data_IF_532780811690
#
_entry.id   IF_532780811690
#
_cell.length_a   1.000
_cell.length_b   1.000
_cell.length_c   1.000
_cell.angle_alpha   90.00
_cell.angle_beta   90.00
_cell.angle_gamma   90.00
#
_symmetry.space_group_name_H-M   'P 1'
#
loop_
_entity.id
_entity.type
_entity.pdbx_description
1 polymer ?
#
# COMPACT_ATOMS: atom_id res chain seq x y z
N UNK A 1 4.64 -35.18 -49.24
CA UNK A 1 4.79 -33.69 -48.95
C UNK A 1 5.31 -32.84 -49.59
N UNK A 2 4.72 -31.43 -50.03
CA UNK A 2 4.81 -30.47 -50.66
C UNK A 2 6.02 -29.82 -50.52
N UNK A 3 7.00 -29.32 -51.96
CA UNK A 3 8.06 -28.49 -51.55
C UNK A 3 7.68 -27.34 -50.60
N UNK A 4 5.82 -26.62 -50.55
CA UNK A 4 5.68 -25.80 -49.55
C UNK A 4 5.61 -25.92 -48.29
N UNK A 5 5.80 -27.60 -47.63
CA UNK A 5 5.52 -27.82 -46.66
C UNK A 5 7.03 -27.30 -45.95
N UNK A 6 7.98 -28.40 -46.28
CA UNK A 6 9.29 -27.74 -45.79
C UNK A 6 9.79 -26.27 -45.85
N UNK A 7 9.34 -25.63 -47.04
CA UNK A 7 9.05 -23.39 -46.92
C UNK A 7 8.79 -23.28 -45.48
N UNK A 8 7.51 -23.29 -45.39
CA UNK A 8 6.37 -22.66 -44.22
C UNK A 8 7.30 -23.55 -42.98
N UNK A 9 8.25 -24.66 -42.94
CA UNK A 9 9.01 -24.84 -41.44
C UNK A 9 9.73 -24.41 -41.46
N UNK A 10 10.67 -24.20 -42.17
CA UNK A 10 11.80 -23.64 -42.61
C UNK A 10 11.56 -21.78 -42.25
N UNK A 11 10.51 -21.30 -42.54
CA UNK A 11 10.15 -19.99 -42.18
C UNK A 11 9.96 -20.20 -40.57
N UNK A 12 9.10 -20.93 -40.27
CA UNK A 12 8.75 -20.88 -39.16
C UNK A 12 9.96 -21.04 -37.67
N UNK A 13 10.71 -21.76 -38.09
CA UNK A 13 12.13 -22.55 -37.44
C UNK A 13 12.98 -21.34 -37.25
N UNK A 14 12.93 -20.27 -38.41
CA UNK A 14 13.57 -19.48 -38.40
C UNK A 14 13.33 -18.19 -37.36
N UNK A 15 11.90 -17.69 -38.08
CA UNK A 15 10.94 -16.92 -36.55
C UNK A 15 11.51 -17.51 -35.49
N UNK A 16 10.66 -18.53 -34.99
CA UNK A 16 11.25 -19.36 -33.82
C UNK A 16 12.72 -18.67 -33.24
N UNK A 17 13.76 -19.14 -33.99
CA UNK A 17 14.94 -19.36 -33.49
C UNK A 17 15.77 -17.73 -33.29
N UNK A 18 14.81 -16.36 -34.27
CA UNK A 18 15.16 -14.88 -33.84
C UNK A 18 14.42 -14.66 -32.62
N UNK A 19 13.40 -15.00 -32.35
CA UNK A 19 12.22 -14.69 -31.01
C UNK A 19 13.36 -15.41 -29.88
N UNK A 20 13.79 -16.68 -30.39
CA UNK A 20 14.69 -16.90 -29.14
C UNK A 20 15.53 -16.21 -28.86
N UNK A 21 16.73 -15.95 -30.08
CA UNK A 21 17.51 -15.19 -29.68
C UNK A 21 17.63 -13.88 -28.91
N UNK A 22 16.15 -12.80 -29.71
CA UNK A 22 15.74 -12.12 -28.37
C UNK A 22 15.37 -11.93 -27.18
N UNK A 23 15.13 -13.38 -26.71
CA UNK A 23 14.84 -13.86 -25.30
C UNK A 23 16.03 -14.22 -24.56
N UNK A 24 16.66 -14.42 -25.15
CA UNK A 24 17.48 -15.10 -24.63
C UNK A 24 19.12 -13.90 -24.33
N UNK A 25 18.84 -12.91 -25.47
CA UNK A 25 19.63 -11.52 -25.04
C UNK A 25 18.83 -10.81 -24.32
N UNK A 26 17.32 -10.94 -24.22
CA UNK A 26 16.66 -10.00 -23.03
C UNK A 26 17.03 -10.53 -21.76
N UNK A 27 17.23 -11.98 -21.83
CA UNK A 27 17.40 -12.65 -20.02
C UNK A 27 19.39 -12.66 -20.25
N UNK A 28 19.85 -12.19 -21.16
CA UNK A 28 21.34 -12.64 -20.62
C UNK A 28 21.85 -10.81 -20.16
N UNK A 29 20.97 -9.78 -21.21
CA UNK A 29 21.26 -8.65 -20.78
C UNK A 29 20.84 -8.18 -19.53
N UNK A 30 19.49 -8.10 -18.91
CA UNK A 30 18.92 -8.57 -18.04
C UNK A 30 19.76 -8.78 -16.31
N UNK A 31 20.27 -10.19 -16.98
CA UNK A 31 21.28 -10.94 -15.59
C UNK A 31 22.86 -10.34 -16.05
N UNK A 32 23.50 -9.39 -16.85
CA UNK A 32 24.61 -8.66 -16.86
C UNK A 32 24.31 -7.29 -16.22
N UNK A 33 23.49 -6.69 -16.74
CA UNK A 33 22.63 -5.17 -16.70
C UNK A 33 22.23 -5.47 -15.07
N UNK A 34 21.28 -5.83 -14.50
CA UNK A 34 21.04 -5.62 -13.24
C UNK A 34 21.22 -5.42 -11.74
N UNK A 35 21.24 -5.03 -10.53
CA UNK A 35 22.09 -4.44 -9.66
C UNK A 35 21.96 -6.18 -8.70
N UNK A 36 22.89 -6.46 -8.13
CA UNK A 36 22.85 -7.74 -7.26
C UNK A 36 22.28 -7.18 -5.89
N UNK A 37 21.73 -7.76 -5.60
CA UNK A 37 21.02 -7.57 -4.14
C UNK A 37 22.26 -7.99 -3.27
N UNK A 38 22.36 -6.80 -2.49
CA UNK A 38 23.50 -6.86 -1.37
C UNK A 38 23.10 -8.21 -0.70
N UNK A 39 23.67 -9.38 0.23
CA UNK A 39 23.42 -10.61 0.72
C UNK A 39 22.58 -10.07 2.21
N UNK A 40 21.59 -10.39 2.01
CA UNK A 40 20.93 -9.89 2.83
C UNK A 40 21.29 -10.67 4.80
N UNK A 41 21.82 -11.91 4.60
CA UNK A 41 22.18 -12.42 5.59
C UNK A 41 23.17 -11.83 6.90
N UNK A 42 23.43 -10.71 6.46
CA UNK A 42 24.61 -9.66 6.96
C UNK A 42 24.50 -8.52 7.40
N UNK A 43 23.18 -7.89 7.00
CA UNK A 43 22.47 -6.66 7.28
C UNK A 43 22.50 -6.43 8.63
N UNK A 44 22.80 -6.10 9.76
CA UNK A 44 23.15 -5.50 10.63
C UNK A 44 22.00 -3.93 10.61
N UNK A 45 21.21 -3.83 11.47
CA UNK A 45 20.12 -2.45 11.01
C UNK A 45 21.32 -1.41 10.80
N UNK A 46 21.19 -0.35 10.11
CA UNK A 46 21.82 0.67 9.81
C UNK A 46 21.65 1.80 11.00
N UNK A 47 20.41 1.84 11.13
CA UNK A 47 19.90 2.50 12.42
C UNK A 47 19.11 2.20 13.76
N UNK A 48 18.78 2.01 15.03
CA UNK A 48 18.07 1.34 15.37
C UNK A 48 17.76 2.45 16.43
N UNK A 49 16.27 3.23 16.54
CA UNK A 49 15.75 3.67 17.76
C UNK A 49 14.93 2.98 19.05
N UNK A 50 15.30 2.94 20.07
CA UNK A 50 14.33 2.30 21.03
C UNK A 50 14.02 3.29 21.76
N UNK A 51 12.62 3.70 21.71
CA UNK A 51 12.02 4.71 22.37
C UNK A 51 11.28 4.62 23.76
N UNK A 52 11.46 2.83 24.01
CA UNK A 52 11.10 2.43 25.43
C UNK A 52 11.71 1.12 25.91
N UNK A 53 12.39 1.18 26.68
CA UNK A 53 13.27 -0.11 27.40
C UNK A 53 12.54 -1.53 27.67
N UNK A 54 11.51 -0.96 28.24
CA UNK A 54 10.42 -1.84 28.28
C UNK A 54 9.76 -2.90 27.75
N UNK A 55 10.09 -2.85 26.78
CA UNK A 55 9.82 -3.75 25.24
C UNK A 55 11.40 -4.56 25.09
N UNK A 56 12.08 -4.31 25.12
CA UNK A 56 13.74 -4.98 25.20
C UNK A 56 13.20 -5.92 24.43
N UNK A 57 12.90 -7.06 25.39
CA UNK A 57 12.91 -8.43 25.00
C UNK A 57 11.91 -8.81 23.89
N UNK A 58 10.68 -8.10 24.23
CA UNK A 58 9.76 -8.23 23.09
C UNK A 58 10.51 -7.69 21.58
N UNK A 59 11.21 -6.71 21.25
CA UNK A 59 12.04 -6.45 20.57
C UNK A 59 13.43 -7.08 19.95
N UNK A 60 14.08 -7.73 20.75
CA UNK A 60 14.62 -8.96 20.66
C UNK A 60 14.10 -9.95 19.94
N UNK A 61 12.99 -10.40 20.36
CA UNK A 61 12.30 -11.66 19.70
C UNK A 61 11.86 -10.93 18.60
N UNK A 62 10.96 -9.53 18.01
CA UNK A 62 11.17 -9.32 16.87
C UNK A 62 11.84 -9.42 16.02
N UNK A 63 13.70 -8.39 16.17
CA UNK A 63 14.56 -9.13 15.34
C UNK A 63 15.07 -10.08 15.05
N UNK A 64 14.42 -11.62 15.55
CA UNK A 64 14.77 -12.55 15.31
C UNK A 64 13.67 -13.42 14.30
N UNK A 65 12.45 -12.72 14.33
CA UNK A 65 11.49 -13.03 13.79
C UNK A 65 11.64 -12.15 12.40
N UNK A 66 12.25 -11.08 12.45
CA UNK A 66 12.75 -10.33 10.71
C UNK A 66 14.34 -11.10 10.13
N UNK A 67 14.91 -11.56 11.15
CA UNK A 67 16.20 -12.09 10.82
C UNK A 67 15.70 -13.74 10.02
N UNK A 68 14.87 -14.16 10.28
CA UNK A 68 14.26 -15.54 10.14
C UNK A 68 13.82 -15.49 8.87
N UNK A 69 12.92 -14.05 8.23
CA UNK A 69 12.20 -13.81 7.02
C UNK A 69 12.46 -12.69 6.40
N UNK A 70 14.03 -11.94 6.60
CA UNK A 70 14.17 -10.97 5.72
C UNK A 70 14.55 -11.08 4.78
N UNK A 71 15.77 -12.41 4.30
CA UNK A 71 15.87 -12.88 4.01
C UNK A 71 15.51 -13.21 2.67
N UNK A 72 14.24 -13.24 2.69
CA UNK A 72 12.79 -13.75 1.99
C UNK A 72 12.46 -12.22 1.32
N UNK A 73 12.09 -11.04 1.98
CA UNK A 73 12.01 -10.21 0.80
C UNK A 73 12.66 -10.00 -0.30
N UNK A 74 14.09 -9.97 -0.16
CA UNK A 74 14.74 -9.86 -1.65
C UNK A 74 14.52 -8.13 -1.58
N UNK A 75 14.57 -7.38 -0.85
CA UNK A 75 14.98 -5.59 -1.34
C UNK A 75 15.91 -5.48 -0.76
N UNK A 76 15.99 -3.85 -1.34
CA UNK A 76 17.14 -3.43 -1.41
C UNK A 76 17.15 -2.61 0.08
N UNK A 77 16.15 -2.21 0.75
CA UNK A 77 16.26 -1.76 2.14
C UNK A 77 14.98 -2.51 2.51
N UNK A 78 14.54 -2.20 3.66
CA UNK A 78 13.13 -2.07 4.21
C UNK A 78 13.27 -1.43 5.63
N UNK A 79 12.05 -0.76 6.07
CA UNK A 79 12.33 0.01 7.46
C UNK A 79 10.84 -0.99 8.03
N UNK A 80 11.25 -0.66 9.56
CA UNK A 80 9.98 -1.42 10.32
C UNK A 80 9.54 -0.23 11.64
N UNK A 81 8.51 -0.17 11.66
CA UNK A 81 8.41 0.25 13.40
C UNK A 81 7.33 -0.09 13.71
N UNK A 82 7.14 -0.25 15.12
CA UNK A 82 6.56 -0.81 16.09
C UNK A 82 5.62 0.27 16.82
N UNK A 83 4.47 0.23 17.44
CA UNK A 83 3.91 1.05 18.31
C UNK A 83 3.24 0.24 19.18
N UNK A 84 3.14 0.56 21.01
CA UNK A 84 2.20 0.25 21.75
C UNK A 84 1.59 0.87 22.27
N UNK A 85 0.08 1.20 23.17
CA UNK A 85 -0.68 1.52 23.68
C UNK A 85 -0.29 2.86 22.67
N UNK A 86 -0.12 4.16 23.28
CA UNK A 86 -0.33 5.81 22.79
C UNK A 86 1.62 5.88 21.85
N UNK A 87 2.29 5.09 22.33
CA UNK A 87 3.61 5.54 22.27
C UNK A 87 4.43 4.76 20.50
N UNK A 88 5.03 5.14 20.06
CA UNK A 88 6.28 4.01 19.09
C UNK A 88 7.26 3.68 20.22
N UNK A 89 7.27 2.72 20.44
CA UNK A 89 8.65 1.91 21.42
C UNK A 89 9.78 1.42 20.44
N UNK A 90 9.48 1.15 19.19
CA UNK A 90 10.79 0.82 18.11
C UNK A 90 11.10 1.14 17.01
N UNK A 91 11.46 1.54 16.44
CA UNK A 91 11.68 1.84 14.82
C UNK A 91 13.38 1.53 14.27
N UNK A 92 13.57 0.92 13.13
CA UNK A 92 14.91 0.51 13.29
C UNK A 92 14.79 0.63 11.14
N UNK A 93 16.07 0.23 10.71
CA UNK A 93 15.98 0.62 9.10
C UNK A 93 17.70 -0.57 8.93
N UNK A 94 17.24 -0.88 7.94
CA UNK A 94 18.28 -1.95 7.21
C UNK A 94 18.20 -1.51 5.37
N UNK A 95 19.61 -1.64 5.38
CA UNK A 95 19.98 -1.66 3.89
C UNK A 95 19.98 -0.08 2.92
N UNK A 96 19.70 0.19 1.89
CA UNK A 96 19.96 1.46 1.57
C UNK A 96 18.52 2.28 0.56
N UNK A 97 18.40 3.24 0.66
CA UNK A 97 17.91 3.84 0.05
C UNK A 97 17.94 4.17 -1.53
N UNK A 98 19.00 3.67 -1.53
CA UNK A 98 19.70 3.78 -3.35
C UNK A 98 21.13 2.86 -3.22
N UNK A 99 21.08 2.19 -4.57
CA UNK A 99 22.02 0.97 -4.76
C UNK A 99 22.82 1.45 -5.59
N UNK A 100 22.96 2.76 -6.28
CA UNK A 100 23.65 3.25 -7.17
C UNK A 100 24.89 3.86 -6.78
N UNK A 101 24.19 5.12 -5.65
CA UNK A 101 24.97 5.64 -4.77
C UNK A 101 25.33 4.80 -3.18
N UNK A 102 24.92 3.74 -2.99
CA UNK A 102 25.04 3.32 -1.91
C UNK A 102 24.65 4.04 -0.40
N UNK A 103 23.28 4.93 -0.94
CA UNK A 103 22.93 5.66 0.09
C UNK A 103 22.34 4.87 1.36
N UNK A 104 22.66 5.01 2.78
CA UNK A 104 21.90 4.15 3.64
C UNK A 104 20.38 4.70 4.09
N UNK A 105 19.65 3.78 4.15
CA UNK A 105 18.38 3.85 4.85
C UNK A 105 18.59 4.74 6.26
N UNK A 106 17.72 5.80 6.50
CA UNK A 106 17.21 6.31 7.76
C UNK A 106 16.11 6.00 7.84
N UNK A 107 15.50 6.46 9.38
CA UNK A 107 14.05 6.54 9.96
C UNK A 107 13.22 7.48 9.16
N UNK A 108 13.68 8.38 8.52
CA UNK A 108 13.56 9.36 7.82
C UNK A 108 13.08 9.07 6.32
N UNK A 109 13.71 8.04 5.62
CA UNK A 109 13.70 7.49 4.47
C UNK A 109 12.15 7.29 4.23
N UNK A 110 11.68 8.09 3.17
CA UNK A 110 10.25 8.02 2.90
C UNK A 110 9.89 6.95 1.59
N UNK A 111 9.04 6.04 1.68
CA UNK A 111 8.73 4.89 0.99
C UNK A 111 7.53 5.16 0.34
N UNK A 112 7.39 4.70 -1.08
CA UNK A 112 5.85 5.02 -1.57
C UNK A 112 4.88 4.16 -0.54
N UNK A 113 4.02 4.36 -0.67
CA UNK A 113 3.03 3.43 0.44
C UNK A 113 1.84 2.70 -0.59
N UNK A 114 1.42 2.84 -1.89
CA UNK A 114 0.96 2.63 -2.27
C UNK A 114 -0.41 2.78 -1.89
N UNK A 115 -1.38 1.72 -1.96
CA UNK A 115 -2.67 1.36 -1.69
C UNK A 115 -2.87 1.82 -0.05
N UNK A 116 -1.76 1.42 0.55
CA UNK A 116 -1.98 1.84 2.62
C UNK A 116 -2.21 3.75 2.04
N UNK A 117 -2.58 4.46 1.83
CA UNK A 117 -3.09 5.74 1.28
C UNK A 117 -4.51 5.46 1.49
N UNK A 118 -5.09 4.46 1.07
CA UNK A 118 -6.94 4.42 1.33
C UNK A 118 -6.81 4.50 3.03
N UNK A 119 -6.53 3.75 3.66
CA UNK A 119 -6.87 3.97 5.04
C UNK A 119 -6.97 5.04 5.82
N UNK A 120 -6.17 5.83 5.44
CA UNK A 120 -5.79 7.66 6.10
C UNK A 120 -6.61 8.17 5.18
N UNK A 121 -7.08 8.04 3.87
CA UNK A 121 -8.00 8.64 3.41
C UNK A 121 -9.55 8.51 3.53
N UNK A 122 -10.01 7.07 4.06
CA UNK A 122 -11.06 7.15 4.92
C UNK A 122 -11.24 7.05 6.10
N UNK A 123 -10.57 7.37 7.04
CA UNK A 123 -9.98 8.10 8.45
C UNK A 123 -10.44 9.26 8.14
N UNK A 124 -9.80 10.54 7.05
CA UNK A 124 -10.16 11.70 6.66
C UNK A 124 -12.01 11.75 6.38
N UNK A 125 -12.30 11.15 6.14
CA UNK A 125 -13.87 10.91 4.86
C UNK A 125 -14.72 10.72 6.19
N UNK A 126 -14.28 9.50 7.24
CA UNK A 126 -15.05 9.59 8.65
C UNK A 126 -14.55 11.05 9.20
N UNK A 127 -13.72 11.45 9.62
CA UNK A 127 -13.51 12.85 10.29
C UNK A 127 -14.84 13.84 9.72
N UNK A 128 -14.66 13.76 8.46
CA UNK A 128 -15.16 15.16 7.61
C UNK A 128 -16.97 14.47 7.97
N UNK A 129 -17.22 13.11 8.25
CA UNK A 129 -18.59 12.80 8.49
C UNK A 129 -19.13 13.09 10.13
N UNK A 130 -18.20 12.98 10.83
CA UNK A 130 -18.23 13.52 12.71
C UNK A 130 -18.24 14.81 12.15
N UNK A 131 -18.08 15.97 11.60
CA UNK A 131 -17.83 17.00 11.42
C UNK A 131 -19.34 17.97 10.96
N UNK A 132 -20.02 17.19 10.45
CA UNK A 132 -21.33 16.88 9.57
C UNK A 132 -21.31 17.56 8.33
N UNK A 133 -19.83 17.68 7.85
CA UNK A 133 -19.98 18.01 6.62
C UNK A 133 -19.70 17.38 5.30
N UNK A 134 -19.77 15.79 5.36
CA UNK A 134 -20.36 15.06 4.19
C UNK A 134 -21.36 14.18 5.03
N UNK A 135 -22.27 13.29 4.37
CA UNK A 135 -22.77 11.94 4.96
C UNK A 135 -22.52 10.88 4.16
N UNK A 136 -21.97 9.70 4.42
CA UNK A 136 -21.86 8.52 4.24
C UNK A 136 -23.02 8.14 3.28
N UNK A 137 -24.00 8.46 3.25
CA UNK A 137 -25.31 7.51 2.54
C UNK A 137 -25.36 8.67 1.61
N UNK A 138 -24.96 9.85 1.38
CA UNK A 138 -25.15 10.36 -0.12
C UNK A 138 -24.29 9.82 -1.36
N UNK A 139 -25.40 10.26 -2.05
CA UNK A 139 -25.32 10.33 -3.72
C UNK A 139 -24.26 10.57 -4.11
N UNK A 140 -23.08 10.36 -4.65
CA UNK A 140 -21.70 11.19 -5.11
C UNK A 140 -22.31 11.66 -6.24
N UNK A 141 -23.23 12.20 -6.88
CA UNK A 141 -23.59 13.01 -8.03
C UNK A 141 -23.96 14.01 -7.21
N UNK A 142 -24.19 13.95 -6.10
CA UNK A 142 -24.61 15.30 -5.54
C UNK A 142 -23.08 16.26 -4.65
N UNK A 143 -22.46 15.26 -4.25
CA UNK A 143 -21.58 15.86 -4.00
C UNK A 143 -20.05 16.46 -5.36
N UNK A 144 -19.81 15.30 -6.34
CA UNK A 144 -19.01 15.48 -7.28
C UNK A 144 -19.75 15.36 -8.42
N UNK A 145 -20.46 16.76 -9.02
CA UNK A 145 -21.84 17.06 -10.30
C UNK A 145 -21.20 16.38 -11.55
N UNK A 146 -19.89 16.60 -11.55
CA UNK A 146 -18.84 16.41 -12.77
C UNK A 146 -18.91 14.72 -12.86
N UNK A 147 -19.19 14.19 -12.22
CA UNK A 147 -19.72 12.76 -11.93
C UNK A 147 -20.54 12.11 -13.31
N UNK A 148 -20.95 11.78 -13.67
CA UNK A 148 -21.99 11.20 -14.60
C UNK A 148 -23.02 10.45 -13.84
N UNK A 149 -24.19 10.72 -13.73
CA UNK A 149 -25.46 10.23 -13.29
C UNK A 149 -25.21 8.51 -13.41
N UNK A 150 -25.32 8.06 -12.79
CA UNK A 150 -25.62 6.46 -12.86
C UNK A 150 -26.75 5.39 -12.84
N UNK A 151 -27.47 4.25 -13.13
CA UNK A 151 -28.75 4.23 -12.89
C UNK A 151 -29.04 3.54 -11.65
N UNK A 152 -27.79 3.63 -10.47
CA UNK A 152 -28.11 3.26 -9.09
C UNK A 152 -27.54 4.25 -8.51
N UNK A 153 -27.75 4.57 -7.24
CA UNK A 153 -27.24 5.28 -6.02
C UNK A 153 -25.59 5.29 -6.00
N UNK A 154 -24.87 5.73 -5.80
CA UNK A 154 -23.76 5.44 -5.60
C UNK A 154 -22.97 6.16 -3.74
N UNK A 155 -23.13 5.76 -2.96
CA UNK A 155 -22.47 6.43 -1.45
C UNK A 155 -21.35 6.51 -1.75
N UNK A 156 -20.82 7.07 -0.42
CA UNK A 156 -19.08 7.13 -0.03
C UNK A 156 -19.18 5.84 1.00
N UNK A 157 -19.94 5.37 1.44
CA UNK A 157 -20.03 3.97 2.16
C UNK A 157 -19.76 3.21 1.10
N UNK A 158 -20.22 2.36 -0.52
CA UNK A 158 -19.73 1.85 -1.26
C UNK A 158 -18.59 2.34 -1.82
N UNK A 159 -18.09 3.42 -2.10
CA UNK A 159 -16.40 3.62 -2.42
C UNK A 159 -15.86 3.41 -1.36
N UNK A 160 -15.74 3.32 -0.17
CA UNK A 160 -14.74 3.36 0.82
C UNK A 160 -14.68 1.73 1.18
N UNK A 161 -15.62 1.08 0.99
CA UNK A 161 -16.18 -0.49 1.17
C UNK A 161 -15.30 -1.58 -0.09
N UNK A 162 -15.20 -1.28 -1.11
CA UNK A 162 -15.33 -1.51 -2.53
C UNK A 162 -16.51 -1.90 -3.49
N UNK A 163 -17.85 -1.20 -2.73
CA UNK A 163 -19.19 -1.66 -3.27
C UNK A 163 -19.47 -1.54 -4.25
N UNK A 164 -18.82 0.22 -5.21
CA UNK A 164 -19.38 0.74 -5.66
C UNK A 164 -20.10 0.87 -7.26
N UNK A 165 -19.49 -0.76 -7.73
CA UNK A 165 -18.94 -1.45 -9.33
C UNK A 165 -17.77 -0.29 -9.80
N UNK A 166 -17.25 0.42 -9.33
CA UNK A 166 -16.69 1.23 -10.31
C UNK A 166 -15.05 0.35 -10.30
N UNK A 167 -14.58 0.31 -11.63
CA UNK A 167 -13.76 -0.67 -12.08
C UNK A 167 -12.35 -0.66 -11.39
N UNK A 168 -11.31 -1.14 -11.18
CA UNK A 168 -10.09 -1.11 -11.46
C UNK A 168 -9.48 -0.64 -12.20
N UNK A 169 -7.97 -0.49 -12.52
CA UNK A 169 -7.28 -0.30 -13.21
C UNK A 169 -6.98 -1.41 -14.04
N UNK A 170 -7.42 -0.47 -15.73
CA UNK A 170 -6.31 -2.35 -16.86
C UNK A 170 -5.64 -2.22 -16.53
N UNK A 171 -5.18 -4.01 -15.77
CA UNK A 171 -4.21 -5.05 -16.06
C UNK A 171 -3.48 -5.04 -17.82
N UNK A 172 -2.76 -4.38 -18.03
CA UNK A 172 -1.97 -5.12 -19.30
C UNK A 172 -0.99 -5.94 -19.24
N UNK A 173 -1.11 -7.29 -19.87
CA UNK A 173 0.40 -7.86 -19.90
C UNK A 173 0.95 -7.75 -20.80
N UNK A 174 2.24 -7.68 -20.12
CA UNK A 174 3.78 -7.09 -21.05
C UNK A 174 4.15 -8.45 -21.21
N UNK A 175 4.53 -9.04 -22.17
CA UNK A 175 6.13 -9.76 -22.20
C UNK A 175 6.97 -9.43 -22.21
N UNK A 176 8.20 -10.18 -21.72
CA UNK A 176 7.96 -11.55 -21.16
C UNK A 176 7.62 -11.52 -19.96
N UNK A 177 6.43 -12.42 -19.15
CA UNK A 177 5.88 -12.56 -17.79
C UNK A 177 7.03 -12.25 -17.27
N UNK A 178 6.90 -11.65 -15.69
CA UNK A 178 5.99 -11.50 -15.22
C UNK A 178 5.54 -10.53 -14.95
N UNK A 179 5.45 -9.38 -15.95
CA UNK A 179 5.33 -8.08 -15.79
C UNK A 179 3.47 -7.81 -16.56
N UNK A 180 3.14 -7.38 -15.56
CA UNK A 180 2.05 -6.57 -15.33
C UNK A 180 2.55 -5.20 -15.46
N UNK A 181 1.78 -4.63 -15.99
CA UNK A 181 1.45 -2.77 -16.36
C UNK A 181 0.19 -2.79 -15.81
N UNK A 182 0.01 -2.13 -14.97
CA UNK A 182 -0.60 -1.50 -14.72
C UNK A 182 -1.25 -0.38 -15.34
N UNK A 183 -2.30 0.55 -15.50
CA UNK A 183 -1.96 1.88 -16.58
C UNK A 183 -1.27 2.82 -15.89
N UNK A 184 0.20 2.97 -16.08
CA UNK A 184 1.46 3.54 -15.76
C UNK A 184 0.98 4.82 -16.20
N UNK A 185 0.85 6.30 -16.00
CA UNK A 185 0.97 7.29 -16.11
C UNK A 185 1.96 8.25 -16.01
N UNK A 186 2.88 8.34 -16.80
CA UNK A 186 4.13 9.57 -16.34
C UNK A 186 4.18 11.16 -17.13
N UNK A 187 3.57 10.63 -18.36
CA UNK A 187 3.35 12.49 -19.10
C UNK A 187 1.99 13.16 -18.85
N UNK A 188 1.23 12.25 -18.28
CA UNK A 188 -0.37 12.92 -18.45
C UNK A 188 -0.64 13.86 -17.60
N UNK A 189 -1.25 14.51 -17.51
CA UNK A 189 -1.80 15.83 -17.04
C UNK A 189 -3.47 15.42 -16.15
N UNK A 190 -3.20 15.95 -14.82
CA UNK A 190 -3.97 15.13 -14.21
C UNK A 190 -4.12 16.15 -13.06
N UNK A 191 -3.87 17.55 -13.36
CA UNK A 191 -4.09 18.62 -12.58
C UNK A 191 -5.76 19.69 -11.69
N UNK A 192 -6.36 18.80 -12.80
CA UNK A 192 -7.72 18.76 -11.88
C UNK A 192 -8.78 17.79 -11.89
N UNK A 193 -10.05 17.87 -11.53
CA UNK A 193 -10.87 17.03 -11.20
C UNK A 193 -11.42 16.17 -12.34
N UNK A 194 -11.51 17.01 -13.83
CA UNK A 194 -12.04 16.38 -15.19
C UNK A 194 -10.81 15.33 -15.34
N UNK A 195 -9.72 15.57 -15.52
CA UNK A 195 -9.10 14.65 -16.19
C UNK A 195 -8.63 13.27 -15.32
N UNK A 196 -8.80 13.22 -14.08
CA UNK A 196 -8.99 12.38 -13.28
C UNK A 196 -9.54 11.85 -12.91
N UNK A 197 -11.18 11.78 -13.16
CA UNK A 197 -12.45 11.58 -13.33
C UNK A 197 -12.45 10.87 -14.62
N UNK A 198 -11.98 11.57 -15.51
CA UNK A 198 -12.06 11.01 -16.89
C UNK A 198 -11.62 9.49 -16.89
N UNK A 199 -10.73 9.50 -16.38
CA UNK A 199 -10.08 8.01 -16.74
C UNK A 199 -11.22 6.87 -16.29
N UNK A 200 -12.16 7.29 -16.03
CA UNK A 200 -13.18 5.68 -15.40
C UNK A 200 -14.94 6.36 -15.39
N UNK A 201 -14.89 7.87 -15.43
CA UNK A 201 -16.45 8.44 -14.69
C UNK A 201 -17.41 7.44 -15.92
N UNK A 202 -17.12 7.80 -17.55
CA UNK A 202 -17.71 7.45 -18.01
C UNK A 202 -18.24 5.32 -18.34
N UNK A 203 -17.40 4.81 -17.79
CA UNK A 203 -17.40 3.52 -17.71
C UNK A 203 -18.85 3.05 -17.21
N UNK A 204 -19.39 1.68 -17.45
CA UNK A 204 -20.08 1.26 -17.01
C UNK A 204 -20.14 0.70 -16.06
N UNK A 205 -21.01 0.45 -14.65
CA UNK A 205 -20.60 0.12 -13.05
C UNK A 205 -20.24 -1.89 -13.55
N UNK A 206 -19.17 -2.20 -12.72
CA UNK A 206 -19.23 -3.91 -12.93
C UNK A 206 -20.64 -4.57 -12.26
N UNK A 207 -21.42 -3.76 -11.46
CA UNK A 207 -22.41 -4.41 -10.45
C UNK A 207 -23.36 -3.09 -10.14
N UNK A 208 -24.64 -3.66 -9.13
CA UNK A 208 -24.91 -2.74 -8.82
C UNK A 208 -24.30 -2.14 -7.35
N UNK A 209 -24.20 -0.82 -7.02
CA UNK A 209 -23.63 -0.48 -5.72
C UNK A 209 -24.56 -1.20 -4.62
N UNK A 210 -23.42 -1.47 -3.62
CA UNK A 210 -24.12 -2.67 -2.37
C UNK A 210 -24.12 -3.54 -2.50
N UNK A 211 -23.95 -4.49 -4.20
CA UNK A 211 -24.36 -5.86 -4.16
C UNK A 211 -23.06 -6.82 -3.75
N UNK A 212 -21.82 -6.31 -4.53
CA UNK A 212 -20.89 -7.11 -4.70
C UNK A 212 -19.40 -6.55 -3.96
N UNK A 213 -18.38 -7.04 -4.34
CA UNK A 213 -16.71 -6.20 -4.04
C UNK A 213 -16.40 -6.53 -5.33
N UNK A 214 -15.50 -5.34 -5.36
CA UNK A 214 -14.51 -5.17 -6.33
C UNK A 214 -13.70 -4.14 -5.90
N UNK A 215 -12.17 -4.52 -5.96
CA UNK A 215 -11.45 -3.26 -5.33
C UNK A 215 -11.19 -2.33 -6.78
N UNK A 216 -11.03 -1.25 -6.16
CA UNK A 216 -10.79 0.26 -7.06
C UNK A 216 -10.22 0.96 -6.36
N UNK A 217 -9.11 1.42 -6.56
CA UNK A 217 -8.33 2.76 -6.82
C UNK A 217 -8.92 3.71 -7.14
N UNK A 218 -9.78 3.89 -8.40
CA UNK A 218 -10.44 4.70 -9.12
C UNK A 218 -11.85 5.26 -8.07
N UNK A 219 -12.67 4.40 -7.37
CA UNK A 219 -13.23 4.29 -6.38
C UNK A 219 -12.36 5.51 -5.10
N UNK A 220 -11.39 5.26 -4.61
CA UNK A 220 -10.75 6.10 -3.63
C UNK A 220 -10.63 7.48 -4.47
N UNK A 221 -10.30 7.70 -5.27
CA UNK A 221 -10.22 8.96 -6.68
C UNK A 221 -11.50 9.79 -6.51
N UNK A 222 -12.24 8.90 -6.83
CA UNK A 222 -13.85 9.58 -6.33
C UNK A 222 -14.24 10.08 -5.25
N UNK A 223 -13.66 8.92 -4.35
CA UNK A 223 -13.65 9.82 -2.41
C UNK A 223 -12.79 11.18 -2.29
N UNK A 224 -11.62 11.15 -2.96
CA UNK A 224 -10.85 12.21 -2.60
C UNK A 224 -11.62 13.77 -3.31
N UNK A 225 -11.91 13.36 -4.57
CA UNK A 225 -12.88 14.69 -5.14
C UNK A 225 -14.20 15.13 -4.43
N UNK A 226 -14.87 13.91 -3.68
CA UNK A 226 -16.02 14.48 -2.98
C UNK A 226 -15.93 14.91 -1.20
N UNK A 227 -14.79 14.49 -0.84
CA UNK A 227 -14.05 15.40 0.33
C UNK A 227 -13.50 16.77 -0.13
N UNK A 228 -12.64 16.63 -1.11
CA UNK A 228 -12.56 18.13 -1.92
C UNK A 228 -13.67 18.78 -2.21
N UNK A 229 -14.40 18.50 -2.96
CA UNK A 229 -15.76 19.11 -3.10
C UNK A 229 -16.53 19.61 -2.36
N UNK A 230 -17.11 18.61 -1.02
CA UNK A 230 -17.74 18.79 0.26
C UNK A 230 -17.31 20.27 0.85
N UNK A 231 -15.85 19.89 1.46
CA UNK A 231 -15.38 20.56 1.89
C UNK A 231 -14.62 22.07 1.70
N UNK A 232 -15.21 22.41 0.30
CA UNK A 232 -14.52 23.63 -0.56
C UNK A 232 -13.24 23.73 -0.03
N UNK A 233 -12.02 22.37 -0.16
CA UNK A 233 -10.50 22.71 0.03
C UNK A 233 -9.68 21.28 -0.44
N UNK A 234 -8.38 21.85 -1.19
CA UNK A 234 -7.75 21.27 -1.67
C UNK A 234 -7.46 19.66 -0.60
N UNK A 235 -7.99 18.23 -2.25
CA UNK A 235 -7.66 17.09 -1.07
C UNK A 235 -6.30 16.98 -0.12
N UNK A 236 -5.46 17.56 -1.00
CA UNK A 236 -4.07 17.22 -0.18
C UNK A 236 -4.11 17.99 0.69
N UNK A 237 -4.48 18.98 0.69
CA UNK A 237 -5.06 20.37 2.29
C UNK A 237 -5.91 19.87 3.16
N UNK A 238 -6.97 19.55 2.52
CA UNK A 238 -7.41 18.30 3.95
C UNK A 238 -6.64 17.56 4.42
N UNK A 239 -5.99 16.36 3.68
CA UNK A 239 -5.45 15.34 4.49
C UNK A 239 -4.19 16.07 5.17
N UNK A 240 -4.12 16.64 5.05
CA UNK A 240 -2.48 18.03 5.64
C UNK A 240 -2.86 18.19 7.50
N UNK A 241 -4.17 18.75 6.98
CA UNK A 241 -5.12 19.64 8.19
C UNK A 241 -5.79 18.44 9.34
N UNK A 242 -6.60 17.39 8.17
CA UNK A 242 -7.39 16.10 9.28
C UNK A 242 -6.29 15.36 9.85
N UNK A 243 -4.80 14.79 9.05
CA UNK A 243 -4.51 14.02 9.90
C UNK A 243 -2.86 14.06 9.63
N UNK A 244 -1.85 14.76 8.76
CA UNK A 244 -0.59 14.55 8.73
C UNK A 244 -0.08 15.80 9.68
N UNK A 245 -1.03 16.75 9.71
CA UNK A 245 -0.15 17.71 10.91
C UNK A 245 -0.42 17.35 12.57
N UNK A 246 -1.99 17.03 12.59
CA UNK A 246 -2.45 16.66 14.28
C UNK A 246 -1.75 15.76 14.68
N UNK A 247 -1.58 14.85 14.14
CA UNK A 247 -0.42 13.67 14.35
C UNK A 247 1.16 13.73 13.87
N UNK A 248 1.71 14.99 13.94
CA UNK A 248 2.91 15.18 13.59
C UNK A 248 3.71 14.31 12.34
N UNK A 249 3.12 13.46 11.40
CA UNK A 249 3.26 13.39 10.53
C UNK A 249 3.91 13.96 9.15
N UNK A 250 4.76 14.48 9.55
CA UNK A 250 5.97 15.58 8.96
C UNK A 250 6.67 14.74 7.68
N UNK A 251 6.30 13.48 7.57
CA UNK A 251 7.16 12.60 6.57
C UNK A 251 6.32 12.34 6.27
N UNK A 252 4.84 12.26 5.72
CA UNK A 252 4.07 11.69 4.74
C UNK A 252 3.59 12.59 3.71
N UNK A 253 3.28 12.20 2.68
CA UNK A 253 2.96 13.39 1.60
C UNK A 253 2.50 12.84 0.33
N UNK A 254 1.87 13.62 -0.70
CA UNK A 254 1.91 13.33 -1.73
C UNK A 254 3.03 12.63 -2.26
N UNK A 255 3.16 11.82 -3.43
CA UNK A 255 4.06 11.56 -4.07
C UNK A 255 4.00 12.47 -5.82
N UNK A 256 4.98 13.09 -5.88
CA UNK A 256 5.32 14.32 -6.85
C UNK A 256 5.84 13.57 -7.40
N UNK A 257 5.68 13.65 -9.43
CA UNK A 257 6.52 13.11 -10.52
C UNK A 257 7.14 14.46 -10.58
N UNK A 258 6.74 15.49 -10.44
CA UNK A 258 7.33 16.71 -10.86
C UNK A 258 8.08 17.72 -10.23
N UNK A 259 8.15 17.17 -8.62
CA UNK A 259 9.37 17.30 -7.47
C UNK A 259 9.97 16.87 -6.96
N UNK A 260 11.41 17.12 -6.65
CA UNK A 260 11.92 16.60 -6.09
C UNK A 260 11.25 16.64 -4.12
N UNK A 261 11.61 15.17 -4.14
CA UNK A 261 10.81 14.98 -2.79
C UNK A 261 12.61 14.62 -1.51
N UNK A 262 12.52 14.95 -0.70
CA UNK A 262 13.47 14.73 0.23
C UNK A 262 13.72 13.44 0.93
N UNK A 263 14.51 12.90 0.87
CA UNK A 263 14.48 11.55 1.59
C UNK A 263 13.52 10.24 1.05
N UNK A 264 13.17 10.77 0.02
CA UNK A 264 12.44 9.78 -0.73
C UNK A 264 13.35 8.54 -1.48
N UNK A 265 12.81 7.33 -1.14
CA UNK A 265 13.45 6.04 -1.52
C UNK A 265 14.13 6.09 -2.85
N UNK A 266 14.92 5.27 -3.39
CA UNK A 266 14.56 4.43 -5.16
C UNK A 266 13.68 3.37 -4.92
N UNK A 267 12.84 3.54 -5.40
CA UNK A 267 11.86 2.06 -5.86
C UNK A 267 12.84 1.42 -6.80
N UNK A 268 12.62 -0.23 -6.68
CA UNK A 268 13.39 -1.09 -7.47
C UNK A 268 12.11 -2.16 -7.60
N UNK A 269 11.92 -2.71 -9.19
CA UNK A 269 11.16 -3.80 -9.62
C UNK A 269 12.81 -5.29 -9.56
N UNK A 270 11.70 -6.31 -9.59
CA UNK A 270 12.81 -7.35 -9.48
C UNK A 270 12.78 -8.12 -10.87
N UNK A 271 14.14 -8.09 -11.36
CA UNK A 271 14.30 -8.86 -12.43
C UNK A 271 13.84 -10.54 -12.41
N UNK A 272 13.80 -11.12 -13.65
CA UNK A 272 13.50 -12.43 -13.76
C UNK A 272 14.26 -13.51 -13.13
N UNK A 273 15.37 -13.28 -13.54
CA UNK A 273 16.63 -13.96 -12.47
C UNK A 273 17.64 -13.23 -12.23
N UNK A 274 17.75 -14.05 -11.20
CA UNK A 274 19.00 -13.74 -10.18
C UNK A 274 18.67 -13.34 -8.82
N UNK A 275 19.36 -13.09 -7.82
CA UNK A 275 18.76 -11.90 -6.65
C UNK A 275 18.93 -10.43 -7.30
N UNK A 276 18.89 -9.99 -8.52
CA UNK A 276 19.18 -9.08 -8.93
C UNK A 276 17.51 -8.10 -8.84
N UNK A 277 17.46 -6.49 -8.99
CA UNK A 277 16.36 -5.56 -9.03
C UNK A 277 17.39 -4.16 -10.23
N UNK A 278 16.20 -3.93 -10.82
CA UNK A 278 15.98 -2.57 -11.26
C UNK A 278 15.36 -1.41 -10.73
N UNK A 279 16.00 -0.10 -11.35
CA UNK A 279 15.18 1.05 -10.82
C UNK A 279 13.90 1.09 -11.51
N UNK A 280 13.06 0.74 -10.57
CA UNK A 280 11.50 1.04 -10.95
C UNK A 280 11.02 2.06 -11.60
N UNK A 281 10.03 2.11 -12.92
CA UNK A 281 9.69 3.29 -13.41
C UNK A 281 9.29 4.37 -12.92
N UNK A 282 9.38 5.32 -12.80
CA UNK A 282 8.57 6.83 -12.39
C UNK A 282 7.03 6.76 -12.63
N UNK A 283 6.12 7.08 -11.95
CA UNK A 283 4.85 6.94 -12.22
C UNK A 283 4.03 8.63 -11.26
N UNK A 284 3.14 9.27 -12.72
CA UNK A 284 2.58 10.17 -11.91
C UNK A 284 1.36 9.85 -10.69
N UNK A 285 1.36 9.88 -9.87
CA UNK A 285 0.43 9.91 -8.59
C UNK A 285 -0.38 10.62 -8.34
N UNK A 286 -1.01 11.61 -9.12
CA UNK A 286 -1.80 12.66 -9.00
C UNK A 286 -2.95 12.33 -9.42
N UNK A 287 -3.64 11.44 -10.27
CA UNK A 287 -4.45 11.58 -10.33
C UNK A 287 -5.23 9.77 -9.12
N UNK A 288 -4.92 9.72 -8.48
CA UNK A 288 -4.74 8.35 -7.50
C UNK A 288 -4.01 8.57 -5.77
N UNK A 289 -4.00 9.91 -5.43
CA UNK A 289 -3.25 10.26 -4.25
C UNK A 289 -4.02 9.51 -3.00
N UNK A 290 -5.07 10.12 -3.27
CA UNK A 290 -6.88 9.50 -2.36
C UNK A 290 -6.43 8.01 -1.71
N UNK A 291 -5.89 6.90 -3.08
CA UNK A 291 -5.85 5.53 -3.13
C UNK A 291 -4.71 5.49 -3.21
N UNK A 292 -3.82 5.40 -3.52
CA UNK A 292 -2.40 5.02 -3.93
C UNK A 292 -1.13 5.80 -4.12
N UNK A 293 -1.57 7.18 -4.00
CA UNK A 293 -0.36 7.83 -3.95
C UNK A 293 0.95 9.00 -3.13
N UNK A 294 0.29 8.11 -1.67
CA UNK A 294 1.39 8.62 -0.98
C UNK A 294 2.34 8.34 -0.38
N UNK A 295 3.73 8.62 0.17
CA UNK A 295 4.65 8.49 0.52
C UNK A 295 4.74 8.85 2.28
N UNK A 296 5.27 8.09 2.49
CA UNK A 296 5.41 8.25 4.02
C UNK A 296 6.98 7.65 4.58
N UNK A 297 7.11 7.18 5.90
CA UNK A 297 7.64 6.65 7.11
C UNK A 297 7.13 5.56 7.52
N UNK A 298 7.74 4.55 8.03
CA UNK A 298 6.82 3.63 8.95
C UNK A 298 6.63 4.08 10.27
N UNK A 299 7.37 5.18 11.02
CA UNK A 299 7.32 6.18 12.31
C UNK A 299 6.09 6.45 12.05
N UNK A 300 5.77 7.46 10.92
CA UNK A 300 4.76 8.46 10.70
C UNK A 300 2.71 7.49 10.45
N UNK A 301 3.32 6.41 10.19
CA UNK A 301 2.39 5.03 10.03
C UNK A 301 2.02 4.30 11.05
N UNK A 302 2.54 4.37 11.72
CA UNK A 302 3.00 3.69 13.14
C UNK A 302 2.39 4.75 13.90
N UNK A 303 2.33 6.40 13.95
CA UNK A 303 1.73 7.17 14.79
C UNK A 303 0.00 6.91 14.39
N UNK A 304 -0.16 7.42 13.23
CA UNK A 304 -1.28 6.92 12.63
C UNK A 304 -2.54 5.84 13.17
N UNK A 305 -1.33 4.76 13.14
CA UNK A 305 -2.56 3.56 13.64
C UNK A 305 -3.03 3.82 15.17
N UNK A 306 -2.00 4.09 15.95
CA UNK A 306 -2.15 4.24 17.27
C UNK A 306 -2.89 5.45 17.46
N UNK A 307 -2.66 6.67 16.85
CA UNK A 307 -3.97 7.45 16.71
C UNK A 307 -5.40 6.74 16.65
N UNK A 308 -5.41 6.43 15.67
CA UNK A 308 -6.99 5.72 15.38
C UNK A 308 -7.16 4.72 16.20
N UNK A 309 -6.39 3.63 16.83
CA UNK A 309 -7.17 2.71 17.68
C UNK A 309 -7.34 3.49 19.43
N UNK A 310 -6.65 4.75 19.36
CA UNK A 310 -6.97 5.60 20.76
C UNK A 310 -7.90 6.17 20.73
N UNK A 311 -8.59 6.22 19.24
CA UNK A 311 -9.26 7.35 19.23
C UNK A 311 -9.40 9.14 19.21
N UNK A 312 -7.73 9.19 19.21
CA UNK A 312 -7.51 10.34 19.01
C UNK A 312 -7.99 11.34 17.98
N UNK A 313 -8.17 10.33 16.59
CA UNK A 313 -8.89 11.49 15.21
C UNK A 313 -10.24 11.57 14.79
N UNK A 314 -11.09 9.81 15.11
CA UNK A 314 -12.15 9.91 15.40
C UNK A 314 -12.49 9.05 16.43
N UNK A 315 -13.42 9.07 16.64
CA UNK A 315 -14.08 8.32 17.43
C UNK A 315 -14.20 6.85 17.52
N UNK A 316 -14.26 6.17 18.52
CA UNK A 316 -13.80 4.30 18.48
C UNK A 316 -15.10 4.04 18.04
N UNK A 317 -16.74 4.65 17.89
CA UNK A 317 -17.77 4.48 17.11
C UNK A 317 -17.87 4.00 15.59
N UNK A 318 -16.77 5.31 15.43
CA UNK A 318 -16.78 5.57 13.73
C UNK A 318 -15.65 4.57 13.20
N UNK A 319 -14.65 3.84 14.18
CA UNK A 319 -13.71 3.11 13.74
C UNK A 319 -14.28 1.32 13.94
N UNK A 320 -14.82 1.08 14.85
CA UNK A 320 -15.73 0.24 14.92
C UNK A 320 -16.81 0.34 13.42
N UNK A 321 -17.25 1.43 13.30
CA UNK A 321 -17.81 1.12 11.79
C UNK A 321 -17.38 0.73 10.48
N UNK A 322 -15.89 1.54 10.68
CA UNK A 322 -14.74 1.04 9.31
C UNK A 322 -14.86 -0.37 9.72
N UNK A 323 -14.51 -1.20 10.70
CA UNK A 323 -14.39 -2.64 10.72
C UNK A 323 -16.34 -3.25 10.60
N UNK A 324 -17.09 -2.63 10.17
CA UNK A 324 -18.15 -3.81 9.46
C UNK A 324 -18.18 -4.98 8.66
N UNK A 325 -18.25 -6.12 8.69
CA UNK A 325 -18.23 -7.24 7.60
C UNK A 325 -18.77 -6.97 6.55
N UNK A 326 -18.78 -6.23 5.55
CA UNK A 326 -19.63 -5.66 4.68
C UNK A 326 -19.32 -6.79 3.07
N UNK A 327 -18.07 -6.60 3.37
CA UNK A 327 -17.34 -7.55 2.02
C UNK A 327 -16.49 -8.71 2.53
N UNK A 328 -17.08 -10.19 2.23
CA UNK A 328 -16.27 -11.31 2.46
C UNK A 328 -15.48 -11.25 1.43
N UNK A 329 -14.12 -11.46 1.41
CA UNK A 329 -13.28 -12.09 0.80
C UNK A 329 -12.24 -13.32 1.02
N UNK A 330 -13.25 -14.33 0.66
CA UNK A 330 -13.04 -15.73 0.72
C UNK A 330 -12.45 -16.45 0.14
N UNK A 331 -12.34 -16.15 -1.40
CA UNK A 331 -11.38 -16.67 -2.49
C UNK A 331 -9.70 -16.72 -2.03
N UNK A 332 -9.47 -15.79 -0.91
CA UNK A 332 -8.09 -15.89 -0.34
C UNK A 332 -7.54 -17.12 0.27
N UNK A 333 -6.06 -17.58 0.63
CA UNK A 333 -5.87 -18.32 1.50
C UNK A 333 -5.19 -17.83 3.29
N UNK A 334 -6.10 -16.75 3.23
CA UNK A 334 -6.23 -15.93 4.62
C UNK A 334 -7.81 -15.57 4.07
N UNK A 335 -8.61 -15.91 4.37
CA UNK A 335 -9.47 -15.46 4.13
C UNK A 335 -10.22 -14.49 5.33
N UNK A 336 -10.45 -12.93 4.62
CA UNK A 336 -10.40 -12.21 5.71
C UNK A 336 -11.97 -11.19 5.10
N UNK A 337 -12.36 -10.10 6.00
CA UNK A 337 -13.66 -9.08 5.73
C UNK A 337 -12.76 -7.72 4.91
N UNK A 338 -13.42 -7.07 4.11
CA UNK A 338 -13.11 -5.73 3.86
C UNK A 338 -14.14 -4.82 4.63
N UNK A 339 -13.55 -3.47 4.93
CA UNK A 339 -14.44 -2.58 5.73
C UNK A 339 -14.52 -1.34 5.20
N UNK A 340 -14.14 -0.17 5.50
CA UNK A 340 -14.25 1.01 5.21
C UNK A 340 -12.67 1.30 5.16
N UNK A 341 -11.98 0.99 4.44
CA UNK A 341 -10.30 1.09 3.71
C UNK A 341 -9.49 0.07 4.68
N UNK A 342 -10.17 -0.75 5.59
CA UNK A 342 -9.21 -1.54 5.90
C UNK A 342 -9.85 -3.12 5.73
N UNK A 343 -8.76 -4.03 6.00
CA UNK A 343 -8.77 -5.54 6.07
C UNK A 343 -9.47 -6.05 7.37
N UNK A 344 -9.54 -7.13 7.60
CA UNK A 344 -10.06 -7.51 9.03
C UNK A 344 -10.35 -9.00 9.05
N UNK A 345 -9.41 -9.31 10.01
CA UNK A 345 -10.34 -10.88 11.07
C UNK A 345 -9.98 -11.37 11.91
N UNK A 346 -10.66 -12.33 12.39
CA UNK A 346 -10.32 -12.89 13.60
C UNK A 346 -9.50 -13.75 14.44
N UNK A 347 -8.73 -13.40 14.82
CA UNK A 347 -7.45 -14.04 15.53
C UNK A 347 -7.80 -15.56 16.49
N UNK A 348 -7.30 -16.65 16.53
CA UNK A 348 -7.74 -17.72 17.39
C UNK A 348 -7.79 -17.09 19.31
N UNK A 349 -7.05 -16.17 18.83
CA UNK A 349 -6.96 -15.71 20.52
C UNK A 349 -8.16 -14.46 20.75
N UNK A 350 -9.02 -14.36 19.41
CA UNK A 350 -10.47 -13.54 19.94
C UNK A 350 -10.22 -12.16 19.85
N UNK A 351 -8.98 -11.63 19.20
CA UNK A 351 -8.44 -10.54 19.44
C UNK A 351 -8.97 -9.90 17.20
N UNK A 352 -8.92 -9.01 17.15
CA UNK A 352 -9.47 -8.50 15.59
C UNK A 352 -7.54 -8.04 15.00
N UNK A 353 -7.40 -8.80 14.09
CA UNK A 353 -6.48 -8.26 12.96
C UNK A 353 -6.71 -7.36 12.10
N UNK A 354 -6.72 -6.50 12.46
CA UNK A 354 -6.68 -5.11 10.81
C UNK A 354 -5.53 -4.96 10.57
N UNK A 355 -5.50 -4.64 9.22
CA UNK A 355 -4.44 -4.84 7.90
C UNK A 355 -4.60 -3.85 7.00
N UNK A 356 -3.34 -3.41 6.20
CA UNK A 356 -3.88 -2.66 4.92
C UNK A 356 -2.18 -2.97 4.47
N UNK A 357 -2.18 -3.17 2.98
CA UNK A 357 -1.42 -3.61 2.02
C UNK A 357 -1.00 -2.16 0.86
N UNK A 358 0.07 -1.85 0.17
CA UNK A 358 0.40 -1.25 -0.41
C UNK A 358 1.40 -2.11 -1.16
N UNK A 359 1.05 -1.51 -2.75
CA UNK A 359 2.03 -2.36 -3.56
C UNK A 359 1.73 -1.26 -4.76
N UNK A 360 3.19 -0.39 -4.68
CA UNK A 360 3.24 0.46 -5.36
C UNK A 360 4.48 -0.14 -6.69
N UNK A 361 4.69 0.52 -7.27
CA UNK A 361 5.67 0.88 -8.29
C UNK A 361 7.20 1.01 -7.75
N UNK A 362 7.66 -0.49 -7.77
CA UNK A 362 9.45 -0.78 -7.49
C UNK A 362 8.80 -0.62 -5.74
N UNK A 363 7.53 -0.63 -5.00
CA UNK A 363 7.81 -0.95 -3.45
C UNK A 363 7.04 -1.78 -2.94
N UNK A 364 6.61 -2.04 -1.32
CA UNK A 364 5.58 -1.99 -0.90
C UNK A 364 5.45 -2.07 0.50
N UNK A 365 4.31 -2.14 1.27
CA UNK A 365 3.86 -1.80 2.36
C UNK A 365 2.92 -2.33 3.15
N UNK A 366 3.30 -2.45 4.55
CA UNK A 366 2.31 -3.71 5.19
C UNK A 366 1.76 -2.78 6.69
N UNK A 367 1.16 -2.45 6.92
CA UNK A 367 0.49 -2.06 8.11
C UNK A 367 -0.45 -2.79 8.65
N UNK A 368 -0.45 -3.34 10.10
CA UNK A 368 -1.16 -4.57 11.32
C UNK A 368 -1.43 -3.75 12.26
N UNK A 369 -2.42 -4.00 12.98
CA UNK A 369 -3.03 -3.10 13.65
C UNK A 369 -3.44 -4.94 14.66
N UNK A 370 -3.59 -4.50 16.26
CA UNK A 370 -4.26 -5.56 16.82
C UNK A 370 -5.06 -4.59 17.96
N UNK A 371 -6.57 -4.07 17.44
CA UNK A 371 -7.38 -3.04 18.53
C UNK A 371 -7.50 -3.44 19.81
N UNK A 372 -7.41 -4.56 20.16
CA UNK A 372 -7.67 -4.76 21.37
C UNK A 372 -6.27 -5.18 22.25
N UNK A 373 -5.17 -5.17 21.87
CA UNK A 373 -4.13 -4.89 22.39
C UNK A 373 -3.39 -3.58 22.21
N UNK A 374 -3.91 -2.53 21.48
CA UNK A 374 -2.80 -1.43 21.27
C UNK A 374 -1.60 -1.57 20.11
N UNK A 375 -1.52 -2.56 19.56
CA UNK A 375 -0.21 -2.83 18.64
C UNK A 375 -0.46 -2.72 17.39
N UNK A 376 0.52 -1.30 16.72
CA UNK A 376 0.67 -1.30 15.64
C UNK A 376 2.08 -1.70 14.75
N UNK A 377 2.17 -2.34 13.91
CA UNK A 377 3.60 -2.90 12.97
C UNK A 377 2.98 -2.56 12.12
N UNK A 378 4.37 -1.27 11.34
CA UNK A 378 4.47 -1.06 9.85
C UNK A 378 5.95 -1.30 9.11
N UNK A 379 6.05 -2.27 8.23
CA UNK A 379 6.57 -2.81 7.49
C UNK A 379 6.91 -2.08 6.02
N UNK A 380 7.80 -1.52 5.36
CA UNK A 380 8.11 -0.64 4.30
C UNK A 380 9.26 -0.91 3.64
N UNK A 381 9.18 -1.40 2.29
CA UNK A 381 10.41 -2.38 1.61
C UNK A 381 10.18 -1.11 0.21
N UNK A 382 11.51 -0.89 -0.36
CA UNK A 382 11.91 -0.26 -1.70
C UNK A 382 11.95 -1.26 -2.66
N UNK A 383 11.49 -2.41 -2.98
CA UNK A 383 11.22 -3.14 -4.23
C UNK A 383 9.44 -3.83 -3.31
N UNK A 384 9.20 -4.76 -4.50
CA UNK A 384 8.43 -5.86 -4.47
C UNK A 384 8.42 -6.99 -4.05
N UNK A 385 7.89 -7.55 -3.03
CA UNK A 385 8.44 -8.95 -2.65
C UNK A 385 7.52 -10.12 -3.48
N UNK A 386 7.77 -10.59 -4.70
CA UNK A 386 7.30 -11.92 -5.03
C UNK A 386 7.52 -13.20 -4.44
N UNK A 387 6.31 -14.09 -4.09
CA UNK A 387 6.11 -16.04 -4.16
C UNK A 387 6.76 -15.72 -2.80
N UNK A 388 7.17 -14.83 -1.75
CA UNK A 388 7.00 -15.00 -0.38
C UNK A 388 6.19 -14.78 0.76
N UNK A 389 6.46 -15.03 1.95
CA UNK A 389 5.52 -14.49 2.86
C UNK A 389 5.21 -13.35 3.47
N UNK A 390 3.77 -12.73 2.95
CA UNK A 390 3.70 -11.90 3.04
C UNK A 390 3.87 -10.85 3.26
N UNK A 391 4.98 -9.42 3.72
CA UNK A 391 5.37 -8.72 4.58
C UNK A 391 4.21 -8.61 5.52
N UNK A 392 3.00 -8.81 5.60
CA UNK A 392 1.64 -8.74 6.21
C UNK A 392 2.02 -9.86 7.30
N UNK A 393 2.07 -10.88 7.67
CA UNK A 393 2.35 -12.06 8.45
C UNK A 393 3.86 -11.69 8.93
N UNK A 394 4.62 -11.36 8.31
CA UNK A 394 5.78 -10.66 9.49
C UNK A 394 5.36 -9.72 10.40
N UNK A 395 4.75 -8.65 10.01
CA UNK A 395 3.99 -7.66 10.43
C UNK A 395 3.16 -8.30 11.63
N UNK A 396 2.29 -9.31 11.45
CA UNK A 396 2.07 -9.83 11.84
C UNK A 396 2.01 -10.89 13.41
N UNK A 397 3.04 -11.52 12.83
CA UNK A 397 3.75 -12.23 14.59
C UNK A 397 4.18 -11.08 15.05
N UNK A 398 5.15 -10.60 14.68
CA UNK A 398 5.54 -8.90 15.18
C UNK A 398 4.70 -8.31 16.46
N UNK A 399 3.32 -8.12 15.84
CA UNK A 399 2.83 -7.52 16.84
C UNK A 399 1.71 -8.30 17.41
N UNK A 400 1.44 -9.61 17.48
CA UNK A 400 1.36 -10.51 18.15
C UNK A 400 1.81 -10.83 19.49
N UNK A 401 3.63 -10.73 19.15
CA UNK A 401 4.63 -10.24 19.85
C UNK A 401 4.66 -9.38 21.16
N UNK A 402 4.47 -8.58 20.68
CA UNK A 402 4.31 -7.32 21.51
C UNK A 402 2.56 -6.99 22.13
N UNK A 403 1.61 -7.73 21.78
CA UNK A 403 0.31 -8.21 22.36
C UNK A 403 0.61 -8.92 23.59
N UNK A 404 1.72 -9.76 23.78
CA UNK A 404 1.66 -10.28 24.89
C UNK A 404 2.22 -9.65 25.99
N UNK A 405 3.31 -8.74 25.72
CA UNK A 405 3.42 -7.10 26.55
C UNK A 405 2.33 -7.24 27.90
N UNK A 406 1.03 -6.86 27.13
CA UNK A 406 -0.30 -6.10 27.78
C UNK A 406 -0.79 -7.11 28.81
N UNK A 407 -0.78 -8.70 28.34
CA UNK A 407 -1.13 -9.89 29.45
C UNK A 407 -0.47 -9.28 30.95
N UNK A 408 0.79 -9.07 30.49
CA UNK A 408 1.90 -9.32 32.16
C UNK A 408 1.95 -8.17 32.78
N UNK A 409 0.97 -6.50 31.76
CA UNK A 409 1.13 -5.71 32.43
C UNK A 409 -0.30 -5.06 32.80
N UNK A 410 -0.76 -5.97 32.96
CA UNK A 410 -2.10 -5.62 34.16
C UNK A 410 -1.58 -5.73 35.46
N UNK A 411 -1.44 -5.30 36.73
CA UNK A 411 -1.21 -4.69 37.60
C UNK A 411 -2.40 -5.59 38.09
N UNK A 412 -2.36 -6.94 39.24
CA UNK A 412 -3.41 -7.61 39.81
C UNK A 412 -4.00 -5.83 40.68
N UNK A 413 -5.44 -6.24 40.04
CA UNK A 413 -6.22 -5.43 40.68
C UNK A 413 -6.99 -6.02 42.15
#
# INVERSE_FOLDING_TARGET
>A
MSKYFFRTLKFILISLSIILFFIFFSLLWNYLNGDVLPNADHLNPVSTEIYDDRYTDHIKKAKNILKQRSQKFHAPGYSISVGVNNEVVWSEVYGYANLENQSPLTIRSKFPIGSLSKPLTATATMKLCEDGVIDLQTDICNIVPEFPKKPYKISLEHLLSHRSGIRHYHTKFKWPPPYFTIDLHVGDDFSNSEQRLGLFSHDSLLFQPGTEYSYSTFGYTLVGEAMAKAANVNFLDLMDALIFEPLGMSSTGADYIDKPVSERVTSYNKTIIGKRVEIAPDENCSYKWAGGGFLSTSTDLAKFGLALMNGQIIKDSSFKSMLRPISPYENSPFPQFHGMGWNFYKLASGNTLVNHGGSPTGGQASMVMIPEAKVVVVILTNSYIYGALPLKMVAAKIAQEFGKSLKNNVPDK
#
